data_IF_348730931174
#
_entry.id   IF_348730931174
#
_cell.length_a   1.000
_cell.length_b   1.000
_cell.length_c   1.000
_cell.angle_alpha   90.00
_cell.angle_beta   90.00
_cell.angle_gamma   90.00
#
_symmetry.space_group_name_H-M   'P 1'
#
loop_
_entity.id
_entity.type
_entity.pdbx_description
1 polymer ?
#
# COMPACT_ATOMS: atom_id res chain seq x y z
N UNK A 1 28.65 -28.88 -28.34
CA UNK A 1 27.81 -28.11 -27.67
C UNK A 1 27.89 -27.87 -26.45
N UNK A 2 28.53 -28.80 -25.72
CA UNK A 2 29.51 -28.55 -24.54
C UNK A 2 30.73 -27.51 -24.78
N UNK A 3 31.50 -27.84 -25.28
CA UNK A 3 33.07 -27.07 -25.59
C UNK A 3 32.67 -25.47 -26.31
N UNK A 4 31.34 -24.91 -26.54
CA UNK A 4 30.96 -24.05 -27.12
C UNK A 4 30.68 -23.36 -25.78
N UNK A 5 29.66 -23.97 -24.85
CA UNK A 5 29.07 -22.99 -23.94
C UNK A 5 30.06 -22.78 -22.52
N UNK A 6 31.88 -24.03 -22.72
CA UNK A 6 32.62 -23.51 -21.60
C UNK A 6 32.98 -22.74 -22.71
N UNK A 7 33.96 -22.53 -23.99
CA UNK A 7 34.78 -21.29 -24.39
C UNK A 7 33.99 -20.08 -24.03
N UNK A 8 32.96 -20.09 -23.97
CA UNK A 8 32.08 -18.42 -23.91
C UNK A 8 32.16 -18.15 -22.81
N UNK A 9 32.29 -18.82 -21.02
CA UNK A 9 31.89 -18.73 -19.87
C UNK A 9 32.44 -16.80 -19.20
N UNK A 10 33.82 -16.67 -20.40
CA UNK A 10 34.64 -15.76 -20.08
C UNK A 10 34.15 -14.54 -20.72
N UNK A 11 33.54 -14.55 -21.78
CA UNK A 11 33.19 -13.90 -23.04
C UNK A 11 32.02 -12.67 -22.35
N UNK A 12 32.45 -11.29 -22.21
CA UNK A 12 31.29 -10.18 -21.54
C UNK A 12 30.03 -10.21 -22.61
N UNK A 13 30.04 -10.96 -23.97
CA UNK A 13 29.13 -11.48 -24.89
C UNK A 13 28.12 -12.32 -24.29
N UNK A 14 28.27 -13.59 -23.32
CA UNK A 14 27.88 -14.25 -23.36
C UNK A 14 26.66 -13.93 -22.04
N UNK A 15 25.44 -13.98 -22.83
CA UNK A 15 23.89 -13.85 -22.03
C UNK A 15 24.36 -14.06 -20.11
N UNK A 16 24.88 -15.38 -19.88
CA UNK A 16 25.37 -15.21 -18.79
C UNK A 16 25.88 -14.37 -17.68
N UNK A 17 26.71 -13.56 -18.49
CA UNK A 17 27.68 -12.21 -17.55
C UNK A 17 27.36 -10.99 -17.60
N UNK A 18 25.67 -11.11 -17.93
CA UNK A 18 25.07 -9.96 -17.88
C UNK A 18 24.06 -9.98 -16.44
N UNK A 19 25.08 -8.80 -15.75
CA UNK A 19 24.81 -8.65 -14.08
C UNK A 19 23.03 -8.14 -14.69
N UNK A 20 21.97 -8.28 -13.65
CA UNK A 20 20.57 -8.06 -13.48
C UNK A 20 20.70 -7.24 -11.86
N UNK A 21 21.48 -7.57 -11.07
CA UNK A 21 21.69 -6.86 -9.43
C UNK A 21 23.27 -6.08 -9.84
N UNK A 22 22.78 -4.76 -9.01
CA UNK A 22 23.69 -3.62 -8.76
C UNK A 22 23.60 -2.97 -7.33
N UNK A 23 24.89 -2.18 -7.31
CA UNK A 23 25.08 -1.41 -6.06
C UNK A 23 23.76 -0.08 -6.52
N UNK A 24 22.90 0.18 -5.25
CA UNK A 24 22.51 1.15 -4.92
C UNK A 24 23.20 2.85 -5.41
N UNK A 25 22.34 3.28 -6.28
CA UNK A 25 22.71 4.86 -6.66
C UNK A 25 24.57 4.68 -7.00
N UNK A 26 24.63 3.60 -7.65
CA UNK A 26 26.36 3.37 -8.05
C UNK A 26 27.08 3.25 -6.89
N UNK A 27 26.70 3.67 -5.74
CA UNK A 27 27.92 3.43 -5.03
C UNK A 27 27.87 1.90 -3.91
N UNK A 28 28.51 1.10 -3.94
CA UNK A 28 28.49 -0.26 -3.14
C UNK A 28 28.28 0.01 -1.45
N UNK A 29 28.97 1.02 -1.25
CA UNK A 29 29.08 1.51 0.45
C UNK A 29 27.53 1.76 0.59
N UNK A 30 26.24 2.11 0.44
CA UNK A 30 25.37 2.23 0.41
C UNK A 30 24.63 0.25 0.75
N UNK A 31 23.84 0.25 2.00
CA UNK A 31 23.23 -0.63 2.55
C UNK A 31 21.75 -1.34 1.58
N UNK A 32 22.01 -1.24 0.41
CA UNK A 32 21.06 -1.72 -0.49
C UNK A 32 21.65 -2.29 -1.99
N UNK A 33 20.59 -2.88 -2.92
CA UNK A 33 20.91 -3.63 -3.93
C UNK A 33 19.95 -3.32 -4.97
N UNK A 34 20.15 -2.60 -6.08
CA UNK A 34 19.27 -2.56 -6.85
C UNK A 34 19.31 -3.63 -7.99
N UNK A 35 18.17 -4.48 -7.27
CA UNK A 35 17.44 -5.44 -7.65
C UNK A 35 15.85 -5.40 -8.89
N UNK A 36 15.61 -6.37 -10.06
CA UNK A 36 14.81 -6.08 -10.74
C UNK A 36 12.92 -6.35 -9.88
N UNK A 37 13.43 -6.58 -8.48
CA UNK A 37 12.12 -6.52 -7.71
C UNK A 37 12.30 -4.80 -7.24
N UNK A 38 13.09 -4.45 -7.07
CA UNK A 38 12.81 -2.89 -6.43
C UNK A 38 13.12 -1.93 -7.51
N UNK A 39 14.30 -2.01 -8.08
CA UNK A 39 14.23 -0.99 -9.31
C UNK A 39 14.07 -1.47 -10.55
N UNK A 40 13.04 -2.21 -10.96
CA UNK A 40 12.69 -2.46 -12.24
C UNK A 40 11.79 -0.92 -12.67
N UNK A 41 11.73 -0.38 -13.87
CA UNK A 41 10.53 0.77 -14.25
C UNK A 41 9.30 0.10 -13.73
N UNK A 42 8.61 -1.09 -14.08
CA UNK A 42 6.97 -1.41 -13.57
C UNK A 42 6.84 -1.05 -12.34
N UNK A 43 8.00 -1.84 -11.14
CA UNK A 43 7.51 -1.49 -9.70
C UNK A 43 8.00 -0.24 -8.95
N UNK A 44 9.00 0.22 -9.61
CA UNK A 44 9.33 1.75 -9.80
C UNK A 44 7.68 2.95 -9.80
N UNK A 45 7.36 2.46 -11.29
CA UNK A 45 6.16 2.86 -11.58
C UNK A 45 4.79 3.04 -10.87
N UNK A 46 5.02 1.84 -10.36
CA UNK A 46 3.76 1.41 -9.45
C UNK A 46 3.63 1.97 -8.17
N UNK A 47 4.78 1.64 -7.29
CA UNK A 47 5.35 2.16 -5.98
C UNK A 47 5.37 3.41 -5.72
N UNK A 48 5.60 4.23 -7.01
CA UNK A 48 5.77 5.95 -6.88
C UNK A 48 4.57 6.51 -7.30
N UNK A 49 3.52 5.82 -7.98
CA UNK A 49 2.19 6.12 -8.28
C UNK A 49 0.86 5.66 -6.77
N UNK A 50 1.66 4.89 -5.91
CA UNK A 50 0.60 4.67 -5.04
C UNK A 50 0.07 5.87 -4.24
N UNK A 51 -0.53 5.98 -3.83
CA UNK A 51 -0.86 7.60 -2.91
C UNK A 51 -0.05 7.91 -1.71
N UNK A 52 0.84 7.12 -1.45
CA UNK A 52 1.69 7.17 -0.64
C UNK A 52 2.94 7.74 -1.08
N UNK A 53 3.26 7.85 -2.11
CA UNK A 53 4.48 8.41 -2.71
C UNK A 53 4.21 9.52 -4.24
N UNK A 54 2.84 9.60 -4.34
CA UNK A 54 2.58 10.08 -5.81
C UNK A 54 2.52 11.23 -5.40
N UNK A 55 3.21 12.23 -6.81
CA UNK A 55 3.54 13.41 -6.77
C UNK A 55 2.50 14.51 -6.30
N UNK A 56 2.46 15.50 -5.93
CA UNK A 56 1.47 16.34 -6.00
C UNK A 56 0.48 16.41 -4.71
N UNK A 57 0.09 15.32 -4.48
CA UNK A 57 -0.93 15.28 -3.27
C UNK A 57 -0.78 15.60 -1.93
N UNK A 58 -1.70 16.88 -1.61
CA UNK A 58 -2.11 16.76 -0.09
C UNK A 58 -1.84 15.70 0.63
N UNK A 59 -1.54 15.93 2.23
CA UNK A 59 -1.51 14.92 3.18
C UNK A 59 -2.82 14.06 3.46
N UNK A 60 -3.90 15.03 2.82
CA UNK A 60 -5.29 14.72 3.69
C UNK A 60 -5.82 14.03 2.15
N UNK A 61 -5.75 14.32 0.79
CA UNK A 61 -5.84 13.30 0.02
C UNK A 61 -4.97 12.13 0.04
N UNK A 62 -3.96 11.93 0.25
CA UNK A 62 -3.46 10.68 0.42
C UNK A 62 -4.06 9.63 1.63
N UNK A 63 -4.20 10.49 2.33
CA UNK A 63 -4.93 9.28 3.55
C UNK A 63 -6.13 9.39 3.34
N UNK A 64 -7.20 9.72 2.66
CA UNK A 64 -8.30 9.40 2.20
C UNK A 64 -7.98 8.30 1.11
N UNK A 65 -7.32 8.54 0.38
CA UNK A 65 -7.43 7.70 -0.94
C UNK A 65 -6.79 5.82 -0.05
N UNK A 66 -6.15 5.72 0.81
CA UNK A 66 -5.67 4.75 1.48
C UNK A 66 -6.54 4.82 2.54
N UNK A 67 -7.64 5.56 3.08
CA UNK A 67 -8.44 4.95 4.14
C UNK A 67 -9.37 4.47 3.28
N UNK A 68 -10.04 4.56 2.49
CA UNK A 68 -10.84 4.20 1.51
C UNK A 68 -10.90 2.66 1.19
N UNK A 69 -9.41 2.38 0.34
CA UNK A 69 -8.97 1.23 0.05
C UNK A 69 -9.19 0.35 1.44
N UNK A 70 -8.66 0.23 2.39
CA UNK A 70 -8.35 -0.28 3.71
C UNK A 70 -9.58 -0.26 4.35
N UNK A 71 -10.58 0.59 4.16
CA UNK A 71 -11.84 0.32 5.12
C UNK A 71 -12.65 -0.88 4.24
N UNK A 72 -12.53 -0.62 2.61
CA UNK A 72 -13.09 -1.58 1.68
C UNK A 72 -12.97 -3.11 1.57
N UNK A 73 -11.29 -2.98 2.00
CA UNK A 73 -10.73 -4.28 2.50
C UNK A 73 -11.40 -4.84 3.82
N UNK A 74 -11.25 -4.20 5.12
CA UNK A 74 -11.40 -4.89 5.94
C UNK A 74 -12.68 -5.43 6.57
N UNK A 75 -14.04 -4.69 6.00
CA UNK A 75 -15.06 -5.54 5.96
C UNK A 75 -15.57 -6.89 5.55
N UNK A 76 -14.43 -7.40 4.53
CA UNK A 76 -14.51 -8.75 4.29
C UNK A 76 -14.56 -9.89 5.26
N UNK A 77 -13.13 -9.48 5.74
CA UNK A 77 -13.09 -10.73 6.78
C UNK A 77 -14.05 -10.88 8.02
N UNK A 78 -14.47 -9.54 8.49
CA UNK A 78 -15.23 -9.11 9.73
C UNK A 78 -16.74 -9.80 9.54
N UNK A 79 -17.28 -9.87 7.84
CA UNK A 79 -18.43 -10.25 7.72
C UNK A 79 -18.43 -11.74 7.36
N UNK A 80 -17.54 -12.28 6.81
CA UNK A 80 -17.56 -13.38 6.19
C UNK A 80 -16.58 -14.19 7.67
N UNK A 81 -16.09 -14.32 8.71
CA UNK A 81 -15.25 -15.22 8.93
C UNK A 81 -15.24 -14.75 10.68
N UNK A 82 -16.24 -13.49 11.22
CA UNK A 82 -16.80 -13.14 11.94
C UNK A 82 -17.65 -14.37 13.36
N UNK A 83 -17.61 -13.87 13.86
CA UNK A 83 -18.81 -14.66 15.18
C UNK A 83 -20.35 -14.57 14.44
N UNK A 84 -20.80 -14.00 13.73
CA UNK A 84 -22.15 -13.75 13.42
C UNK A 84 -22.22 -13.73 12.06
N UNK A 85 -21.05 -14.22 11.44
CA UNK A 85 -20.99 -14.63 9.91
C UNK A 85 -22.33 -15.55 9.68
N UNK A 86 -23.25 -16.51 10.17
CA UNK A 86 -24.47 -17.02 9.84
C UNK A 86 -25.55 -16.88 10.34
N UNK A 87 -25.66 -15.84 10.90
CA UNK A 87 -27.01 -14.90 10.94
C UNK A 87 -27.42 -13.09 10.48
N UNK A 88 -28.11 -13.30 9.93
CA UNK A 88 -28.74 -12.14 9.20
C UNK A 88 -28.12 -10.52 9.39
N UNK A 89 -27.66 -10.56 10.81
CA UNK A 89 -27.01 -9.41 11.20
C UNK A 89 -25.28 -9.44 10.83
N UNK A 90 -25.34 -10.60 10.04
CA UNK A 90 -23.44 -10.97 9.73
C UNK A 90 -22.64 -9.84 8.82
N UNK A 91 -23.52 -9.06 7.53
CA UNK A 91 -23.05 -7.91 7.22
C UNK A 91 -22.88 -6.63 8.09
N UNK A 92 -23.76 -6.38 9.03
CA UNK A 92 -24.16 -5.41 9.66
C UNK A 92 -23.19 -5.61 10.89
N UNK A 93 -22.40 -7.01 11.62
CA UNK A 93 -21.47 -7.02 12.23
C UNK A 93 -19.87 -6.64 11.97
N UNK A 94 -19.93 -6.68 10.67
CA UNK A 94 -19.08 -7.10 9.75
C UNK A 94 -18.40 -5.21 9.37
N UNK A 95 -19.56 -4.39 9.30
CA UNK A 95 -18.82 -3.29 9.40
C UNK A 95 -18.97 -2.26 10.21
N UNK A 96 -19.73 -2.63 11.20
CA UNK A 96 -19.23 -2.31 12.93
C UNK A 96 -17.50 -2.98 13.68
N UNK A 97 -17.36 -3.71 12.96
CA UNK A 97 -15.36 -4.69 13.02
C UNK A 97 -14.65 -3.90 12.42
N UNK A 98 -14.71 -3.41 10.98
CA UNK A 98 -14.09 -2.58 10.18
C UNK A 98 -14.21 -1.31 10.73
N UNK A 99 -15.36 -0.87 10.57
CA UNK A 99 -15.39 0.72 11.51
C UNK A 99 -14.62 0.86 12.89
N UNK A 100 -14.96 -0.06 13.92
CA UNK A 100 -14.05 -0.14 14.93
C UNK A 100 -12.44 -0.23 14.53
N UNK A 101 -12.10 -0.93 14.26
CA UNK A 101 -10.49 -0.91 13.58
C UNK A 101 -9.92 -0.03 13.37
N UNK A 102 -10.91 0.51 11.90
CA UNK A 102 -10.36 2.14 11.60
C UNK A 102 -9.97 2.97 12.11
N UNK A 103 -11.26 2.89 13.65
CA UNK A 103 -10.92 3.99 14.67
C UNK A 103 -9.09 3.99 15.34
N UNK A 104 -9.45 2.33 15.28
CA UNK A 104 -8.11 1.84 16.15
C UNK A 104 -6.95 2.57 15.47
N UNK A 105 -6.58 2.40 14.22
CA UNK A 105 -5.58 2.75 13.89
C UNK A 105 -5.62 3.96 13.10
N UNK A 106 -7.05 4.79 13.31
CA UNK A 106 -6.58 6.24 13.24
C UNK A 106 -6.24 6.35 14.68
N UNK A 107 -6.63 6.23 15.69
CA UNK A 107 -6.06 6.21 16.94
C UNK A 107 -4.46 6.30 16.94
N UNK A 108 -3.96 5.08 16.47
CA UNK A 108 -2.14 4.65 16.50
C UNK A 108 -1.26 5.95 15.51
N UNK A 109 -2.53 6.51 14.24
CA UNK A 109 -1.92 7.40 13.74
C UNK A 109 -1.24 8.62 13.92
N UNK A 110 -2.49 9.01 15.12
CA UNK A 110 -2.48 10.29 15.71
C UNK A 110 -1.25 9.88 16.76
N UNK A 111 -1.22 9.08 17.54
CA UNK A 111 -0.15 8.81 18.29
C UNK A 111 1.33 8.67 18.05
N UNK A 112 1.35 8.07 16.96
CA UNK A 112 2.45 8.07 16.06
C UNK A 112 2.86 9.73 15.72
N UNK A 113 2.05 10.46 14.86
CA UNK A 113 2.11 12.01 14.66
C UNK A 113 2.84 12.85 15.97
N UNK A 114 2.43 12.26 17.12
CA UNK A 114 2.34 13.15 18.34
C UNK A 114 3.76 12.43 18.93
N UNK A 115 3.66 11.44 18.64
CA UNK A 115 5.58 10.62 18.96
C UNK A 115 6.60 11.31 18.52
N UNK A 116 6.61 12.72 17.91
CA UNK A 116 7.66 13.05 16.94
C UNK A 116 8.43 12.20 16.12
N UNK A 117 7.72 11.34 15.10
CA UNK A 117 8.19 10.48 14.01
C UNK A 117 9.55 11.18 13.18
N UNK A 118 10.27 10.39 13.11
CA UNK A 118 11.91 10.52 12.28
C UNK A 118 10.83 10.88 10.70
N UNK A 119 11.78 11.61 9.96
CA UNK A 119 11.85 11.67 8.57
C UNK A 119 11.62 10.26 8.24
N UNK A 120 10.74 10.56 6.73
CA UNK A 120 10.16 9.55 5.63
C UNK A 120 11.52 9.42 5.03
N UNK A 121 11.90 7.89 4.76
CA UNK A 121 13.74 7.28 4.43
C UNK A 121 13.07 6.90 2.55
N UNK A 122 13.99 7.88 1.74
CA UNK A 122 14.44 7.27 1.04
C UNK A 122 14.70 5.85 0.36
N UNK A 123 14.79 5.21 -0.76
CA UNK A 123 15.24 3.98 -0.91
C UNK A 123 15.15 3.98 -2.47
N UNK A 124 16.19 2.74 -3.03
CA UNK A 124 16.06 2.49 -4.45
C UNK A 124 14.82 2.62 -5.18
N UNK A 125 13.90 2.14 -4.60
CA UNK A 125 11.95 2.37 -5.66
C UNK A 125 11.79 3.24 -5.45
N UNK A 126 11.88 4.29 -4.15
CA UNK A 126 11.56 5.55 -4.05
C UNK A 126 12.48 7.06 -3.50
N UNK A 127 13.02 7.17 -4.51
CA UNK A 127 14.25 8.30 -4.22
C UNK A 127 13.82 9.40 -3.69
N UNK A 128 12.80 9.77 -3.52
CA UNK A 128 11.90 11.09 -2.90
C UNK A 128 11.12 11.51 -2.28
N UNK A 129 10.62 10.60 -0.84
CA UNK A 129 9.45 10.36 -0.88
C UNK A 129 8.77 11.45 0.06
N UNK A 130 7.66 12.15 0.29
CA UNK A 130 7.00 13.31 -0.25
C UNK A 130 7.07 13.53 1.09
N UNK A 131 7.93 14.59 1.74
CA UNK A 131 7.98 15.29 2.51
C UNK A 131 7.63 16.20 3.29
N UNK A 132 6.42 16.92 2.06
CA UNK A 132 5.26 17.58 2.94
C UNK A 132 4.16 17.04 3.63
N UNK A 133 4.32 15.27 3.47
CA UNK A 133 3.20 14.97 4.03
C UNK A 133 3.88 13.75 5.19
N UNK A 134 5.40 13.52 5.01
CA UNK A 134 5.91 12.62 6.25
C UNK A 134 6.68 12.76 7.26
N UNK A 135 7.24 14.33 7.01
CA UNK A 135 8.17 14.77 7.66
C UNK A 135 7.89 15.67 9.01
N UNK A 136 6.38 16.37 9.17
CA UNK A 136 5.79 17.21 10.02
C UNK A 136 5.14 16.20 10.76
N UNK A 137 4.56 16.64 12.07
CA UNK A 137 3.49 16.46 12.79
C UNK A 137 2.18 16.74 12.05
N UNK A 138 2.10 18.02 11.60
CA UNK A 138 0.41 18.25 10.87
C UNK A 138 0.55 17.52 9.80
N UNK A 139 1.67 17.14 8.77
CA UNK A 139 1.00 16.23 7.74
C UNK A 139 0.91 14.82 7.84
N UNK A 140 1.12 14.00 9.38
CA UNK A 140 0.78 12.91 9.51
C UNK A 140 -0.35 13.00 10.27
N UNK A 141 -1.04 14.44 11.18
CA UNK A 141 -2.33 14.29 11.58
C UNK A 141 -3.51 14.64 10.82
N UNK A 142 -3.21 15.26 9.74
CA UNK A 142 -4.27 15.55 8.57
C UNK A 142 -4.12 14.22 7.48
N UNK A 143 -3.18 13.06 7.52
CA UNK A 143 -3.05 11.74 7.11
C UNK A 143 -4.71 11.42 7.63
N UNK A 144 -3.94 10.91 9.23
CA UNK A 144 -5.03 10.45 10.01
C UNK A 144 -6.57 10.63 10.18
N UNK A 145 -6.69 11.90 9.62
CA UNK A 145 -8.23 12.72 9.60
C UNK A 145 -8.90 11.34 8.52
N UNK A 146 -7.83 12.13 7.53
CA UNK A 146 -8.54 11.59 6.19
C UNK A 146 -8.80 9.96 6.10
N UNK A 147 -7.71 9.45 6.61
CA UNK A 147 -7.58 7.63 6.56
C UNK A 147 -9.08 7.33 7.48
N UNK A 148 -9.20 8.39 8.74
CA UNK A 148 -10.71 7.58 8.96
C UNK A 148 -11.84 7.99 7.98
N UNK A 149 -11.86 9.00 7.65
CA UNK A 149 -12.96 9.87 7.12
C UNK A 149 -13.50 8.76 5.60
N UNK A 150 -12.05 8.41 5.04
CA UNK A 150 -11.69 7.52 4.03
C UNK A 150 -12.40 5.89 4.36
N UNK A 151 -11.83 5.53 5.37
CA UNK A 151 -11.99 3.81 6.18
C UNK A 151 -13.65 3.95 6.49
N UNK A 152 -14.17 4.56 6.89
CA UNK A 152 -15.52 4.74 7.41
C UNK A 152 -16.58 4.45 6.11
N UNK A 153 -16.30 5.30 4.76
CA UNK A 153 -16.54 5.25 3.99
C UNK A 153 -16.61 4.27 2.98
N UNK A 154 -15.13 3.68 3.04
CA UNK A 154 -14.94 2.37 2.52
C UNK A 154 -15.50 1.28 2.62
N UNK A 155 -15.73 1.22 4.32
CA UNK A 155 -16.45 -0.15 4.88
C UNK A 155 -18.00 0.34 4.31
N UNK A 156 -18.35 1.19 4.71
CA UNK A 156 -19.95 1.38 4.52
C UNK A 156 -20.07 1.24 2.64
N UNK A 157 -18.84 1.46 2.09
CA UNK A 157 -19.20 0.91 0.39
C UNK A 157 -19.36 -0.55 0.31
N UNK A 158 -18.45 -1.02 1.23
CA UNK A 158 -18.34 -2.51 0.76
C UNK A 158 -19.46 -2.95 1.18
N UNK A 159 -20.24 -2.80 2.72
CA UNK A 159 -21.64 -2.81 3.17
C UNK A 159 -22.46 -3.24 2.45
N UNK A 160 -22.71 -2.13 1.82
CA UNK A 160 -23.81 -1.81 0.72
C UNK A 160 -23.66 -2.32 -0.36
N UNK A 161 -22.47 -2.46 -1.05
CA UNK A 161 -22.68 -3.87 -2.28
C UNK A 161 -23.08 -5.31 -2.07
N UNK A 162 -22.81 -5.56 -0.68
CA UNK A 162 -22.78 -6.96 -0.84
C UNK A 162 -23.67 -7.01 -0.10
N UNK A 163 -24.44 -6.54 1.06
CA UNK A 163 -25.83 -6.29 1.74
C UNK A 163 -27.12 -6.43 0.48
N UNK A 164 -26.70 -5.58 -0.92
CA UNK A 164 -27.33 -5.43 -1.98
C UNK A 164 -27.21 -6.33 -3.29
N UNK A 165 -25.93 -6.96 -2.87
CA UNK A 165 -25.68 -7.70 -4.44
C UNK A 165 -26.47 -8.39 -4.79
N UNK A 166 -27.77 -8.91 -4.24
CA UNK A 166 -28.90 -10.02 -5.36
C UNK A 166 -29.43 -9.39 -6.06
N UNK A 167 -29.97 -7.46 -5.48
CA UNK A 167 -30.18 -6.74 -6.32
C UNK A 167 -29.83 -6.54 -7.40
N UNK A 168 -28.29 -5.57 -7.14
CA UNK A 168 -27.60 -5.71 -8.00
C UNK A 168 -27.09 -6.71 -9.03
N UNK A 169 -27.54 -8.11 -8.79
CA UNK A 169 -27.55 -9.32 -10.07
C UNK A 169 -28.37 -9.23 -10.38
N UNK A 170 -29.66 -9.17 -9.70
CA UNK A 170 -31.46 -8.77 -10.73
C UNK A 170 -31.13 -8.02 -11.62
N UNK A 171 -30.34 -6.80 -11.53
CA UNK A 171 -30.39 -5.53 -12.35
C UNK A 171 -29.42 -5.88 -13.90
N UNK A 172 -27.87 -6.85 -13.78
CA UNK A 172 -26.95 -6.96 -14.64
C UNK A 172 -27.45 -8.61 -15.15
N UNK A 173 -29.04 -9.03 -14.50
CA UNK A 173 -29.33 -10.75 -15.63
C UNK A 173 -28.22 -11.86 -14.89
#
# INVERSE_FOLDING_TARGET
MAQAVDASKNLASDPRNREVVFPAGRDPQIGNLETPVNSSPVVKWWINNLPAYRPGLTPFRRGLEIGQAHGYLLFGPFAKLGPLRDTASADLAGLLGAIGLVVVLTATLSIYANSNPPKALASVTVPNPPADAFNSKEGWNNFASAFLIGGIGGAVVAYFLTINLELIQGLVG
#
